data_IF_718678213501
#
_entry.id   IF_718678213501
#
_cell.length_a   1.000
_cell.length_b   1.000
_cell.length_c   1.000
_cell.angle_alpha   90.00
_cell.angle_beta   90.00
_cell.angle_gamma   90.00
#
_symmetry.space_group_name_H-M   'P 1'
#
loop_
_entity.id
_entity.type
_entity.pdbx_description
1 polymer ?
#
# COMPACT_ATOMS: atom_id res chain seq x y z
N UNK A 1 -16.61 -2.39 -21.07
CA UNK A 1 -15.27 -3.32 -21.97
C UNK A 1 -14.35 -2.01 -22.36
N UNK A 2 -13.29 -2.48 -21.91
CA UNK A 2 -11.93 -1.82 -22.30
C UNK A 2 -11.87 -2.03 -24.11
N UNK A 3 -11.87 -0.62 -24.58
CA UNK A 3 -11.49 -0.96 -26.50
C UNK A 3 -10.20 -1.62 -26.54
N UNK A 4 -9.65 -1.82 -28.39
CA UNK A 4 -8.54 -2.52 -28.12
C UNK A 4 -7.36 -1.63 -28.07
N UNK A 5 -7.40 0.13 -28.23
CA UNK A 5 -6.32 0.73 -28.21
C UNK A 5 -6.75 0.87 -26.52
N UNK A 6 -7.78 0.80 -25.98
CA UNK A 6 -7.45 0.80 -24.44
C UNK A 6 -6.39 -0.29 -23.63
N UNK A 7 -6.73 -1.63 -24.34
CA UNK A 7 -5.41 -2.53 -23.91
C UNK A 7 -4.50 -2.56 -24.69
N UNK A 8 -4.05 -1.50 -25.34
CA UNK A 8 -2.74 -1.39 -25.70
C UNK A 8 -1.69 -0.70 -25.29
N UNK A 9 -2.54 0.82 -24.95
CA UNK A 9 -1.86 1.54 -23.80
C UNK A 9 -2.03 1.12 -22.52
N UNK A 10 -2.49 0.57 -21.99
CA UNK A 10 -2.25 -0.60 -20.56
C UNK A 10 -0.74 -0.94 -20.68
N UNK A 11 -0.27 -1.76 -21.61
CA UNK A 11 0.44 -2.92 -22.11
C UNK A 11 1.55 -1.87 -22.32
N UNK A 12 1.64 -0.99 -22.71
CA UNK A 12 2.57 0.47 -23.15
C UNK A 12 2.87 0.84 -22.20
N UNK A 13 2.06 1.29 -20.62
CA UNK A 13 2.33 1.70 -19.62
C UNK A 13 2.93 0.79 -18.61
N UNK A 14 2.67 -0.35 -18.16
CA UNK A 14 3.07 -1.49 -17.73
C UNK A 14 4.31 -1.77 -18.26
N UNK A 15 4.60 -1.90 -19.74
CA UNK A 15 6.02 -2.29 -20.50
C UNK A 15 7.15 -1.29 -20.13
N UNK A 16 6.78 -0.11 -20.00
CA UNK A 16 7.82 1.15 -19.71
C UNK A 16 8.66 0.35 -18.58
N UNK A 17 7.85 0.50 -17.53
CA UNK A 17 8.38 0.36 -16.19
C UNK A 17 9.17 -0.96 -15.79
N UNK A 18 8.30 -1.70 -16.75
CA UNK A 18 9.08 -3.42 -16.93
C UNK A 18 10.71 -3.30 -17.32
N UNK A 19 10.76 -2.51 -18.48
CA UNK A 19 11.91 -2.05 -19.10
C UNK A 19 12.87 -1.42 -18.64
N UNK A 20 12.40 -0.19 -17.96
CA UNK A 20 13.36 0.53 -16.73
C UNK A 20 13.95 -0.34 -15.87
N UNK A 21 13.29 -1.33 -14.76
CA UNK A 21 13.60 -2.53 -14.04
C UNK A 21 14.41 -3.22 -14.63
N UNK A 22 14.42 -4.18 -15.96
CA UNK A 22 15.29 -4.53 -16.65
C UNK A 22 16.57 -3.48 -17.14
N UNK A 23 16.44 -2.69 -17.04
CA UNK A 23 17.95 -1.70 -17.41
C UNK A 23 17.76 -1.24 -18.89
N UNK A 24 16.75 -1.77 -19.59
CA UNK A 24 16.66 -1.51 -20.56
C UNK A 24 16.00 -0.02 -21.47
N UNK A 25 16.67 0.79 -21.20
CA UNK A 25 16.34 2.52 -20.98
C UNK A 25 15.63 3.17 -22.17
N UNK A 26 16.45 2.55 -23.52
CA UNK A 26 15.89 3.07 -24.91
C UNK A 26 14.47 2.75 -25.15
N UNK A 27 14.33 1.30 -24.89
CA UNK A 27 13.14 0.69 -25.32
C UNK A 27 12.06 1.61 -23.96
N UNK A 28 12.83 1.57 -22.78
CA UNK A 28 11.76 2.18 -22.07
C UNK A 28 10.95 3.53 -22.01
N UNK A 29 12.13 4.65 -23.14
CA UNK A 29 11.61 5.59 -23.39
C UNK A 29 10.97 5.58 -24.83
N UNK A 30 11.05 5.14 -25.37
CA UNK A 30 9.64 4.77 -26.14
C UNK A 30 8.38 4.10 -25.74
N UNK A 31 8.51 3.44 -24.70
CA UNK A 31 7.29 2.92 -24.21
C UNK A 31 6.66 4.06 -23.60
N UNK A 32 7.52 4.64 -22.73
CA UNK A 32 6.67 5.90 -22.12
C UNK A 32 5.97 6.96 -23.48
N UNK A 33 6.95 7.48 -23.90
CA UNK A 33 6.03 8.00 -25.78
C UNK A 33 5.02 7.62 -25.85
N UNK A 34 5.30 6.49 -26.48
CA UNK A 34 3.92 5.61 -26.62
C UNK A 34 2.73 5.21 -25.48
N UNK A 35 3.02 5.26 -24.38
CA UNK A 35 1.87 5.62 -23.14
C UNK A 35 1.31 7.25 -23.28
N UNK A 36 2.25 8.36 -23.44
CA UNK A 36 1.97 9.14 -23.22
C UNK A 36 1.11 9.82 -24.22
N UNK A 37 1.25 9.09 -25.84
CA UNK A 37 -0.08 9.69 -26.77
C UNK A 37 -0.69 8.88 -26.47
N UNK A 38 -1.01 7.24 -26.12
CA UNK A 38 -2.29 6.69 -26.28
C UNK A 38 -3.17 7.15 -25.13
N UNK A 39 -2.94 7.52 -23.96
CA UNK A 39 -3.57 8.08 -22.70
C UNK A 39 -4.09 9.13 -23.26
N UNK A 40 -3.28 10.59 -23.81
CA UNK A 40 -4.09 11.63 -24.41
C UNK A 40 -4.98 11.44 -25.09
N UNK A 41 -5.02 10.06 -26.35
CA UNK A 41 -5.78 10.24 -27.14
C UNK A 41 -7.12 9.65 -26.33
N UNK A 42 -6.93 8.70 -25.30
CA UNK A 42 -8.17 8.28 -24.82
C UNK A 42 -8.84 9.35 -23.70
N UNK A 43 -8.11 10.56 -23.40
CA UNK A 43 -8.43 11.17 -22.60
C UNK A 43 -9.43 12.51 -23.42
N UNK A 44 -8.99 12.30 -24.64
CA UNK A 44 -9.97 12.83 -25.77
C UNK A 44 -10.83 12.50 -26.55
N UNK A 45 -10.61 10.78 -26.33
CA UNK A 45 -12.08 10.31 -26.89
C UNK A 45 -12.85 10.15 -25.80
N UNK A 46 -12.20 9.87 -24.18
CA UNK A 46 -13.42 10.08 -23.07
C UNK A 46 -14.21 11.71 -22.49
N UNK A 47 -13.92 12.48 -23.46
CA UNK A 47 -14.46 13.96 -22.86
C UNK A 47 -15.42 14.01 -22.07
N UNK A 48 -16.24 12.86 -22.34
CA UNK A 48 -17.62 12.69 -21.41
C UNK A 48 -18.04 12.66 -20.08
N UNK A 49 -16.78 11.70 -19.61
CA UNK A 49 -16.47 11.03 -18.76
C UNK A 49 -15.21 12.28 -18.04
N UNK A 50 -15.40 12.73 -17.32
CA UNK A 50 -14.49 13.73 -16.14
C UNK A 50 -13.48 12.88 -15.16
N UNK A 51 -14.15 11.45 -14.98
CA UNK A 51 -13.39 10.91 -13.82
C UNK A 51 -11.77 9.95 -15.00
N UNK A 52 -12.65 9.49 -15.68
CA UNK A 52 -11.55 8.66 -16.62
C UNK A 52 -10.27 9.89 -16.97
N UNK A 53 -11.18 10.68 -17.99
CA UNK A 53 -9.78 11.63 -18.68
C UNK A 53 -9.05 12.62 -17.32
N UNK A 54 -9.11 12.96 -16.12
CA UNK A 54 -8.74 13.07 -15.25
C UNK A 54 -7.61 12.08 -14.76
N UNK A 55 -8.19 10.76 -14.50
CA UNK A 55 -6.98 9.95 -14.64
C UNK A 55 -6.16 9.32 -15.50
N UNK A 56 -6.45 9.70 -16.67
CA UNK A 56 -5.36 9.67 -18.18
C UNK A 56 -4.50 10.51 -17.68
N UNK A 57 -5.03 12.35 -17.76
CA UNK A 57 -4.60 13.32 -17.43
C UNK A 57 -3.31 12.84 -16.92
N UNK A 58 -3.30 12.52 -15.26
CA UNK A 58 -2.45 11.88 -14.32
C UNK A 58 -1.14 11.52 -14.49
N UNK A 59 -1.96 10.04 -15.28
CA UNK A 59 -1.13 9.44 -15.80
C UNK A 59 0.12 9.76 -17.37
N UNK A 60 -0.76 9.90 -17.92
CA UNK A 60 -0.01 11.01 -19.09
C UNK A 60 1.34 11.66 -18.21
N UNK A 61 0.86 12.43 -17.39
CA UNK A 61 2.02 13.85 -16.96
C UNK A 61 3.18 12.04 -16.83
N UNK A 62 2.77 11.58 -15.81
CA UNK A 62 3.26 10.47 -14.65
C UNK A 62 4.66 9.96 -15.93
N UNK A 63 4.10 9.69 -17.11
CA UNK A 63 5.15 8.99 -18.04
C UNK A 63 6.12 9.97 -18.16
N UNK A 64 5.07 11.25 -18.81
CA UNK A 64 6.29 12.32 -19.25
C UNK A 64 7.00 12.54 -18.33
N UNK A 65 6.76 12.52 -17.21
CA UNK A 65 8.13 12.77 -16.53
C UNK A 65 9.36 11.78 -16.07
N UNK A 66 8.72 10.44 -16.59
CA UNK A 66 9.79 9.20 -16.81
C UNK A 66 10.56 9.57 -17.58
N UNK A 67 9.63 9.46 -19.01
CA UNK A 67 10.38 10.33 -20.38
C UNK A 67 11.27 11.03 -20.38
N UNK A 68 10.83 12.01 -19.49
CA UNK A 68 11.97 13.31 -19.60
C UNK A 68 13.45 13.25 -18.78
N UNK A 69 13.38 12.42 -17.85
CA UNK A 69 14.40 11.80 -16.90
C UNK A 69 15.07 10.46 -17.34
N UNK A 70 14.64 9.74 -18.22
CA UNK A 70 15.33 8.49 -19.46
C UNK A 70 15.95 8.93 -20.30
N UNK A 71 14.95 10.26 -20.91
CA UNK A 71 15.76 11.27 -22.19
C UNK A 71 17.06 11.77 -21.49
N UNK A 72 16.73 12.38 -20.77
CA UNK A 72 18.66 12.99 -20.17
C UNK A 72 19.53 11.95 -19.98
N UNK A 73 19.03 11.24 -18.94
CA UNK A 73 20.27 10.35 -18.71
C UNK A 73 20.95 9.57 -20.17
N UNK A 74 19.71 9.11 -21.44
CA UNK A 74 20.70 8.60 -22.75
C UNK A 74 21.16 9.85 -23.43
N UNK A 75 20.82 10.61 -23.11
CA UNK A 75 21.09 12.40 -24.11
C UNK A 75 22.90 12.26 -23.22
N UNK A 76 23.38 12.16 -21.98
CA UNK A 76 24.23 12.60 -21.34
C UNK A 76 25.72 10.85 -22.17
N UNK A 77 24.99 10.65 -22.78
CA UNK A 77 25.99 9.22 -23.34
C UNK A 77 26.78 8.56 -22.00
N UNK A 78 26.13 8.42 -20.51
CA UNK A 78 26.68 7.58 -19.54
C UNK A 78 26.16 6.53 -19.28
N UNK A 79 26.63 5.51 -19.50
CA UNK A 79 25.57 3.92 -18.96
C UNK A 79 25.38 4.34 -17.44
N UNK A 80 25.00 5.57 -17.12
CA UNK A 80 24.14 5.98 -15.80
C UNK A 80 22.89 4.37 -15.33
N UNK A 81 22.57 4.10 -14.59
CA UNK A 81 21.46 3.06 -14.23
C UNK A 81 20.65 4.63 -13.64
N UNK A 82 19.08 3.95 -13.47
CA UNK A 82 18.18 4.86 -12.94
C UNK A 82 18.26 5.62 -11.20
N UNK A 83 18.03 6.72 -11.11
CA UNK A 83 18.47 6.84 -9.83
C UNK A 83 17.67 6.23 -8.86
N UNK A 84 15.93 6.09 -9.82
CA UNK A 84 15.47 5.12 -8.64
C UNK A 84 14.61 4.32 -9.34
N UNK A 85 14.37 2.95 -9.36
CA UNK A 85 13.32 2.01 -10.22
C UNK A 85 11.83 2.37 -9.22
N UNK A 86 11.27 2.33 -10.40
CA UNK A 86 9.71 2.71 -9.40
C UNK A 86 9.30 0.96 -9.32
N UNK A 87 8.56 0.80 -7.82
CA UNK A 87 8.09 -0.21 -7.76
C UNK A 87 6.60 -0.89 -8.49
N UNK A 88 6.87 -1.99 -9.62
CA UNK A 88 6.35 -2.99 -9.98
C UNK A 88 5.71 -4.55 -9.30
N UNK A 89 4.94 -5.04 -10.31
CA UNK A 89 4.89 -6.18 -9.75
C UNK A 89 6.05 -6.70 -9.97
N UNK A 90 6.65 -6.84 -11.03
CA UNK A 90 7.69 -7.73 -11.55
C UNK A 90 8.82 -7.29 -10.10
N UNK A 91 9.41 -6.11 -9.55
CA UNK A 91 10.11 -6.03 -8.96
C UNK A 91 9.26 -6.77 -7.14
N UNK A 92 8.17 -6.99 -7.35
CA UNK A 92 7.77 -7.50 -6.06
C UNK A 92 8.17 -9.02 -6.46
N UNK A 93 8.08 -9.77 -7.49
CA UNK A 93 8.27 -11.06 -7.49
C UNK A 93 9.69 -11.51 -7.62
N UNK A 94 10.77 -10.09 -7.57
CA UNK A 94 12.15 -10.37 -7.30
C UNK A 94 12.26 -10.38 -5.99
N UNK A 95 11.47 -9.08 -5.18
CA UNK A 95 11.92 -9.35 -3.82
C UNK A 95 11.97 -10.35 -3.16
N UNK A 96 10.44 -11.21 -3.48
CA UNK A 96 10.12 -12.38 -3.17
C UNK A 96 11.39 -13.38 -3.38
N UNK A 97 12.10 -13.60 -4.54
CA UNK A 97 12.50 -14.72 -4.68
C UNK A 97 13.84 -14.33 -4.12
N UNK A 98 14.55 -13.29 -4.30
CA UNK A 98 15.75 -12.72 -3.60
C UNK A 98 15.75 -13.18 -1.76
N UNK A 99 14.69 -12.76 -0.82
CA UNK A 99 14.47 -13.30 0.24
C UNK A 99 15.06 -14.87 0.02
N UNK A 100 14.15 -15.13 -0.62
CA UNK A 100 13.87 -17.02 -0.51
C UNK A 100 15.00 -17.15 -0.75
N UNK A 101 16.38 -16.73 -1.73
CA UNK A 101 17.67 -17.32 -2.30
C UNK A 101 18.76 -16.83 -1.09
N UNK A 102 18.29 -16.27 -0.02
CA UNK A 102 18.99 -15.45 1.22
C UNK A 102 18.42 -16.62 2.44
N UNK A 103 17.46 -17.20 2.12
CA UNK A 103 16.97 -18.58 3.56
C UNK A 103 16.34 -17.04 4.43
N UNK A 104 16.04 -16.16 3.77
CA UNK A 104 15.41 -15.00 4.41
C UNK A 104 13.49 -15.47 4.30
N UNK A 105 13.03 -15.27 5.60
CA UNK A 105 11.25 -15.18 5.32
C UNK A 105 10.71 -14.36 4.46
N UNK A 106 10.05 -14.29 3.53
CA UNK A 106 9.19 -13.50 2.64
C UNK A 106 7.78 -13.75 2.96
N UNK A 107 7.35 -12.99 4.21
CA UNK A 107 6.21 -12.91 4.83
C UNK A 107 4.93 -12.87 3.80
N UNK A 108 5.23 -12.03 2.37
CA UNK A 108 4.42 -11.40 1.46
C UNK A 108 3.65 -13.23 0.97
N UNK A 109 5.09 -13.40 0.77
CA UNK A 109 4.91 -15.19 0.04
C UNK A 109 3.96 -16.16 0.61
N UNK A 110 4.39 -16.25 1.93
CA UNK A 110 3.90 -17.27 2.86
C UNK A 110 2.27 -16.92 3.19
N UNK A 111 1.82 -15.06 3.02
CA UNK A 111 0.46 -14.82 3.14
C UNK A 111 -0.47 -15.40 1.69
N UNK A 112 0.04 -15.12 0.86
CA UNK A 112 -0.08 -15.74 -0.55
C UNK A 112 -1.01 -17.30 -0.67
N UNK A 113 0.83 -18.07 -0.02
CA UNK A 113 0.32 -19.11 0.20
C UNK A 113 -0.76 -20.25 0.88
N UNK A 114 -0.78 -19.00 1.93
CA UNK A 114 -1.74 -19.47 2.67
C UNK A 114 -2.73 -19.18 2.51
N UNK A 115 -3.59 -18.16 1.75
CA UNK A 115 -4.48 -17.72 1.59
C UNK A 115 -5.19 -18.40 0.43
N UNK A 116 -4.27 -18.80 -0.48
CA UNK A 116 -4.78 -20.19 -1.59
C UNK A 116 -5.01 -21.30 -0.89
N UNK A 117 -4.15 -22.23 0.00
CA UNK A 117 -3.88 -23.08 0.60
C UNK A 117 -5.72 -23.34 1.46
N UNK A 118 -5.89 -22.36 2.20
CA UNK A 118 -7.19 -21.76 2.99
C UNK A 118 -8.08 -22.26 1.98
N UNK A 119 -8.48 -21.59 1.12
CA UNK A 119 -9.39 -21.78 -0.38
C UNK A 119 -9.74 -23.33 -0.61
N UNK A 120 -8.43 -23.94 -0.75
CA UNK A 120 -8.59 -24.71 -1.56
C UNK A 120 -9.05 -25.91 -0.47
N UNK A 121 -8.70 -25.72 0.47
CA UNK A 121 -8.85 -26.67 1.50
C UNK A 121 -10.70 -26.76 1.67
N UNK A 122 -10.91 -25.42 2.05
CA UNK A 122 -12.43 -25.22 1.93
C UNK A 122 -13.27 -26.31 1.17
N UNK A 123 -12.47 -26.16 -0.11
CA UNK A 123 -13.10 -27.05 -1.17
C UNK A 123 -12.66 -28.32 -1.46
N UNK A 124 -11.94 -28.89 -0.43
CA UNK A 124 -10.85 -30.17 -0.14
C UNK A 124 -10.41 -30.39 1.20
N UNK A 125 -11.55 -30.74 1.95
CA UNK A 125 -11.20 -31.04 3.48
C UNK A 125 -9.94 -31.91 4.07
N UNK A 126 -9.30 -32.72 2.61
CA UNK A 126 -8.35 -33.28 2.62
C UNK A 126 -6.97 -33.40 2.57
N UNK A 127 -6.88 -31.85 1.86
CA UNK A 127 -5.81 -31.65 1.40
C UNK A 127 -4.89 -31.63 1.95
N UNK A 128 -3.44 -32.08 1.82
CA UNK A 128 -2.38 -31.66 2.62
C UNK A 128 -1.78 -30.65 2.99
N UNK A 129 -1.48 -29.96 4.23
CA UNK A 129 -0.53 -28.67 3.92
C UNK A 129 0.70 -28.25 3.17
N UNK A 130 0.56 -27.28 2.07
CA UNK A 130 2.15 -27.74 0.97
C UNK A 130 3.34 -27.09 2.13
N UNK A 131 4.76 -28.21 2.38
CA UNK A 131 5.77 -28.10 2.64
C UNK A 131 6.41 -26.77 2.78
N UNK A 132 5.98 -25.76 2.72
CA UNK A 132 6.20 -23.94 2.38
C UNK A 132 5.84 -23.45 3.49
N UNK A 133 4.25 -23.48 3.49
CA UNK A 133 3.91 -23.29 4.62
C UNK A 133 3.30 -24.08 6.09
N UNK A 134 4.23 -25.09 5.92
CA UNK A 134 3.58 -25.97 7.14
C UNK A 134 4.36 -25.76 8.38
N UNK A 135 4.60 -24.76 8.44
CA UNK A 135 5.70 -24.31 9.53
C UNK A 135 4.86 -23.22 10.70
N UNK A 136 3.64 -22.08 9.69
CA UNK A 136 2.86 -21.91 9.75
C UNK A 136 1.77 -22.42 11.24
N UNK A 137 1.65 -23.36 11.13
CA UNK A 137 0.49 -24.61 11.68
C UNK A 137 0.90 -24.69 12.69
N UNK A 138 2.19 -24.76 12.77
CA UNK A 138 2.80 -25.26 14.39
C UNK A 138 3.29 -24.37 15.39
N UNK A 139 2.53 -23.93 15.91
CA UNK A 139 3.14 -22.99 16.79
C UNK A 139 4.07 -22.87 17.44
N UNK A 140 4.92 -24.26 17.69
CA UNK A 140 6.20 -24.14 18.59
C UNK A 140 7.32 -24.22 17.87
N UNK A 141 7.19 -23.65 16.29
CA UNK A 141 8.40 -23.85 15.09
C UNK A 141 8.13 -22.28 14.98
N UNK A 142 7.03 -22.02 14.81
CA UNK A 142 6.63 -20.15 13.73
C UNK A 142 7.44 -19.06 14.60
N UNK A 143 8.59 -19.03 14.66
CA UNK A 143 9.37 -17.88 14.64
C UNK A 143 8.65 -16.64 14.59
N UNK A 144 8.77 -15.47 15.25
CA UNK A 144 8.85 -14.00 15.22
C UNK A 144 9.06 -13.87 14.18
N UNK A 145 8.74 -12.87 13.06
CA UNK A 145 9.38 -12.21 11.94
C UNK A 145 9.93 -11.10 12.26
N UNK A 146 9.84 -10.51 13.49
CA UNK A 146 10.09 -9.38 13.53
C UNK A 146 11.54 -9.34 14.33
N UNK A 147 11.91 -10.47 14.78
CA UNK A 147 13.35 -10.82 14.99
C UNK A 147 13.95 -11.80 14.11
N UNK A 148 14.02 -12.31 12.65
CA UNK A 148 13.75 -12.59 11.36
C UNK A 148 14.69 -11.50 10.33
N UNK A 149 14.43 -10.92 10.12
CA UNK A 149 14.54 -9.46 9.99
C UNK A 149 16.29 -9.09 9.86
N UNK A 150 17.26 -8.98 9.02
CA UNK A 150 18.27 -8.10 8.74
C UNK A 150 18.03 -6.93 9.58
N UNK A 151 19.02 -6.64 11.00
CA UNK A 151 19.08 -5.41 11.28
C UNK A 151 20.26 -4.29 10.58
N UNK A 152 20.89 -4.58 9.93
CA UNK A 152 22.01 -4.12 9.16
C UNK A 152 21.17 -3.16 7.77
N UNK A 153 19.93 -3.70 7.66
CA UNK A 153 19.11 -3.37 6.46
C UNK A 153 18.46 -2.01 6.67
N UNK A 154 19.06 -0.50 6.37
CA UNK A 154 18.42 0.78 6.27
C UNK A 154 16.82 0.27 5.95
N UNK A 155 16.34 1.37 7.27
CA UNK A 155 14.94 1.65 6.59
C UNK A 155 14.34 2.78 5.75
N UNK A 156 13.43 2.33 4.93
CA UNK A 156 13.23 3.14 3.95
C UNK A 156 12.06 4.23 4.37
N UNK A 157 11.99 5.43 3.90
CA UNK A 157 11.44 6.47 4.40
C UNK A 157 10.93 7.05 3.20
N UNK A 158 9.60 7.59 3.85
CA UNK A 158 8.68 8.03 2.37
C UNK A 158 8.14 8.99 3.24
N UNK A 159 8.11 10.36 2.76
CA UNK A 159 7.05 11.53 2.39
C UNK A 159 5.41 10.92 1.99
N UNK A 160 4.53 11.79 2.79
CA UNK A 160 3.08 11.37 1.75
C UNK A 160 2.87 12.31 1.96
N UNK A 161 2.61 12.84 0.67
CA UNK A 161 2.03 14.41 -0.02
C UNK A 161 0.45 14.12 -0.33
N UNK A 162 -0.20 15.00 -0.37
CA UNK A 162 -1.75 14.76 -0.67
C UNK A 162 -2.44 15.59 -2.09
N UNK A 163 -2.43 14.96 -3.01
CA UNK A 163 -3.60 15.83 -4.23
C UNK A 163 -4.56 16.09 -4.26
N UNK A 164 -5.15 17.26 -4.27
CA UNK A 164 -7.00 17.03 -4.27
C UNK A 164 -7.56 17.66 -5.81
N UNK A 165 -8.20 16.80 -6.39
CA UNK A 165 -9.00 17.10 -7.43
C UNK A 165 -10.39 17.98 -6.57
N UNK A 166 -10.33 18.90 -6.80
CA UNK A 166 -11.67 19.73 -6.31
C UNK A 166 -12.71 19.76 -7.46
N UNK A 167 -12.46 19.47 -8.22
CA UNK A 167 -13.91 19.01 -9.34
C UNK A 167 -14.26 17.70 -8.98
N UNK A 168 -14.37 16.60 -8.30
CA UNK A 168 -14.24 15.36 -8.07
C UNK A 168 -14.41 14.91 -6.74
N UNK A 169 -14.09 15.84 -5.92
CA UNK A 169 -13.72 15.58 -4.22
C UNK A 169 -13.10 14.42 -3.97
N UNK A 170 -11.80 14.38 -4.70
CA UNK A 170 -11.25 13.36 -4.85
C UNK A 170 -9.89 13.39 -4.27
N UNK A 171 -9.28 12.97 -3.32
CA UNK A 171 -8.11 12.81 -2.87
C UNK A 171 -7.20 11.93 -2.94
N UNK A 172 -5.86 12.08 -3.18
CA UNK A 172 -4.97 11.54 -3.94
C UNK A 172 -3.51 11.39 -2.63
N UNK A 173 -3.47 10.89 -1.79
CA UNK A 173 -2.40 10.46 -0.73
C UNK A 173 -1.25 9.98 -1.73
N UNK A 174 -0.12 10.47 -2.50
CA UNK A 174 1.18 9.88 -3.29
C UNK A 174 2.23 10.10 -1.79
N UNK A 175 2.70 8.53 -1.96
CA UNK A 175 4.35 7.98 -1.08
C UNK A 175 5.24 8.47 -1.87
N UNK A 176 6.17 9.27 -1.80
CA UNK A 176 7.29 9.53 -2.23
C UNK A 176 8.53 9.27 -1.47
N UNK A 177 9.66 8.20 -1.86
CA UNK A 177 10.88 8.33 -1.53
C UNK A 177 11.57 9.66 -0.50
N UNK A 178 11.96 9.87 0.69
CA UNK A 178 12.44 11.08 0.89
C UNK A 178 13.70 11.53 0.12
N UNK A 179 14.70 10.28 -0.52
CA UNK A 179 15.52 10.96 -1.08
C UNK A 179 15.40 10.93 -2.38
N UNK A 180 14.03 11.03 -2.89
CA UNK A 180 13.76 10.85 -4.19
C UNK A 180 12.13 11.30 -4.50
N UNK A 181 12.01 13.29 -3.55
CA UNK A 181 10.91 13.56 -3.60
C UNK A 181 10.14 13.73 -4.81
N UNK A 182 10.11 13.65 -5.85
CA UNK A 182 9.28 13.63 -7.20
C UNK A 182 9.13 12.69 -7.91
N UNK A 183 9.77 11.61 -7.10
CA UNK A 183 9.26 10.26 -7.85
C UNK A 183 7.93 9.22 -6.68
N UNK A 184 7.11 9.27 -7.07
CA UNK A 184 5.77 8.71 -6.64
C UNK A 184 5.85 7.50 -7.12
N UNK A 185 5.70 6.63 -5.61
CA UNK A 185 6.03 5.00 -5.40
C UNK A 185 4.68 4.52 -5.55
N UNK A 186 3.74 4.56 -4.19
CA UNK A 186 2.86 4.41 -4.28
C UNK A 186 1.32 5.32 -4.19
N UNK A 187 0.33 5.59 -4.59
CA UNK A 187 -0.77 6.59 -4.15
C UNK A 187 -2.14 5.40 -4.19
N UNK A 188 -2.85 6.33 -3.00
CA UNK A 188 -4.07 5.85 -2.71
C UNK A 188 -5.10 7.33 -3.13
N UNK A 189 -6.58 6.22 -3.90
CA UNK A 189 -7.39 7.12 -4.66
C UNK A 189 -8.54 7.06 -3.64
N UNK A 190 -8.78 8.50 -2.84
CA UNK A 190 -10.10 8.61 -2.40
C UNK A 190 -11.06 9.43 -2.45
N UNK A 191 -12.07 8.38 -3.29
CA UNK A 191 -13.61 9.23 -3.93
C UNK A 191 -14.57 9.89 -2.90
N UNK A 192 -15.11 11.10 -2.71
CA UNK A 192 -16.06 11.85 -1.54
C UNK A 192 -16.37 11.96 -1.94
N UNK A 193 -18.30 11.48 -2.23
CA UNK A 193 -19.61 12.25 -2.74
C UNK A 193 -20.11 12.96 -1.52
N UNK A 194 -19.68 14.34 -1.26
CA UNK A 194 -20.86 14.86 -0.46
C UNK A 194 -20.11 14.10 0.85
N UNK A 195 -21.31 14.77 1.93
CA UNK A 195 -21.39 14.60 3.30
C UNK A 195 -20.63 12.74 3.99
N UNK A 196 -20.84 12.31 3.20
CA UNK A 196 -20.69 10.47 3.37
C UNK A 196 -19.44 10.20 3.83
N UNK A 197 -18.93 9.33 4.27
CA UNK A 197 -17.96 8.64 4.44
C UNK A 197 -17.64 7.90 3.45
N UNK A 198 -16.30 8.06 3.49
CA UNK A 198 -15.53 6.93 2.13
C UNK A 198 -15.95 5.42 2.92
N UNK A 199 -16.29 5.00 1.75
CA UNK A 199 -16.26 3.25 2.26
C UNK A 199 -15.42 2.49 1.45
N UNK A 200 -14.77 2.29 0.17
CA UNK A 200 -14.47 1.95 -0.78
C UNK A 200 -13.22 2.65 -1.30
N UNK A 201 -12.09 2.45 -0.91
CA UNK A 201 -10.85 3.08 -1.47
C UNK A 201 -10.17 2.49 -2.39
N UNK A 202 -8.96 2.79 -3.24
CA UNK A 202 -8.06 2.11 -3.74
C UNK A 202 -6.26 2.24 -3.75
N UNK A 203 -5.91 1.21 -3.70
CA UNK A 203 -4.42 1.62 -3.50
C UNK A 203 -3.53 0.90 -4.44
N UNK A 204 -2.97 1.50 -4.98
CA UNK A 204 -1.65 1.20 -6.48
C UNK A 204 -0.56 1.93 -6.30
N UNK A 205 0.10 0.68 -7.20
CA UNK A 205 1.36 0.85 -7.36
C UNK A 205 1.23 2.26 -8.40
N UNK A 206 2.54 3.19 -8.35
CA UNK A 206 1.92 4.50 -9.51
C UNK A 206 2.33 4.27 -10.98
N UNK A 207 3.36 2.59 -11.04
CA UNK A 207 3.58 2.22 -12.02
C UNK A 207 2.20 1.60 -12.75
N UNK A 208 1.56 1.10 -12.09
CA UNK A 208 -0.12 0.28 -12.49
C UNK A 208 -1.08 1.07 -12.06
N UNK A 209 -1.44 2.63 -13.07
CA UNK A 209 -2.95 3.11 -12.70
C UNK A 209 -4.07 2.20 -12.76
N UNK A 210 -4.30 1.29 -13.33
CA UNK A 210 -5.54 1.03 -14.01
C UNK A 210 -6.24 0.08 -13.39
N UNK A 211 -5.10 -0.80 -12.48
CA UNK A 211 -5.24 -1.79 -11.69
C UNK A 211 -4.71 -1.74 -9.90
N UNK A 212 -6.06 -1.39 -9.45
CA UNK A 212 -6.04 -1.21 -7.87
C UNK A 212 -4.91 -2.36 -7.35
N UNK A 213 -3.81 -2.83 -6.87
CA UNK A 213 -2.85 -3.85 -5.81
C UNK A 213 -3.50 -4.23 -4.61
N UNK A 214 -4.63 -3.15 -3.75
CA UNK A 214 -5.45 -3.59 -3.09
C UNK A 214 -6.37 -2.86 -2.76
N UNK A 215 -7.69 -3.33 -2.55
CA UNK A 215 -8.74 -2.88 -2.54
C UNK A 215 -9.38 -3.07 -1.03
N UNK A 216 -9.86 -1.65 -0.51
CA UNK A 216 -9.87 -1.36 0.68
C UNK A 216 -11.75 -1.12 1.40
N UNK A 217 -11.98 -1.50 1.76
CA UNK A 217 -13.00 -1.46 2.47
C UNK A 217 -13.23 -1.02 4.00
N UNK A 218 -13.51 0.16 4.16
CA UNK A 218 -13.71 0.40 5.64
C UNK A 218 -15.19 0.67 5.70
N UNK A 219 -15.15 -0.17 7.37
CA UNK A 219 -16.56 -0.22 8.11
C UNK A 219 -17.25 1.27 8.51
N UNK A 220 -18.13 1.92 7.92
CA UNK A 220 -18.79 2.96 8.26
C UNK A 220 -19.14 3.17 10.21
N UNK A 221 -19.24 4.38 10.41
CA UNK A 221 -19.59 4.65 12.33
C UNK A 221 -20.38 5.49 12.43
N UNK A 222 -21.02 5.58 13.12
CA UNK A 222 -21.92 6.56 13.52
C UNK A 222 -21.30 8.42 13.52
N UNK A 223 -22.28 9.12 12.81
CA UNK A 223 -21.92 10.32 13.04
C UNK A 223 -21.37 10.56 14.66
N UNK A 224 -20.19 11.57 14.67
CA UNK A 224 -21.02 12.07 16.43
C UNK A 224 -21.28 13.51 16.45
N UNK A 225 -21.56 14.25 15.60
CA UNK A 225 -21.56 15.90 14.99
C UNK A 225 -20.45 16.52 15.37
N UNK A 226 -19.17 15.88 15.47
CA UNK A 226 -17.85 16.63 15.49
C UNK A 226 -16.66 15.91 14.76
N UNK A 227 -16.80 16.40 13.84
CA UNK A 227 -15.76 16.06 12.61
C UNK A 227 -14.42 15.27 13.36
N UNK A 228 -13.93 15.73 14.17
CA UNK A 228 -12.69 15.31 14.50
C UNK A 228 -12.96 14.26 15.41
N UNK A 229 -13.75 14.17 16.34
CA UNK A 229 -14.48 12.83 17.24
C UNK A 229 -14.51 12.00 15.92
N UNK A 230 -15.39 11.80 14.75
CA UNK A 230 -15.80 10.74 14.03
C UNK A 230 -14.78 10.41 13.35
N UNK A 231 -13.86 11.26 12.81
CA UNK A 231 -12.64 10.66 12.34
C UNK A 231 -11.69 10.04 13.04
N UNK A 232 -11.77 9.91 14.77
CA UNK A 232 -10.97 9.10 15.52
C UNK A 232 -11.50 8.22 16.20
N UNK A 233 -13.44 7.87 15.20
CA UNK A 233 -13.74 6.60 16.12
C UNK A 233 -12.75 4.95 15.42
N UNK A 234 -12.75 4.20 16.26
CA UNK A 234 -12.17 2.90 15.89
C UNK A 234 -13.02 1.85 15.04
N UNK A 235 -12.78 1.60 13.97
CA UNK A 235 -13.66 0.86 12.51
C UNK A 235 -12.76 -0.24 12.35
N UNK A 236 -13.23 -1.19 11.85
CA UNK A 236 -12.61 -2.54 10.88
C UNK A 236 -12.36 -1.38 9.37
N UNK A 237 -11.32 -1.98 8.96
CA UNK A 237 -11.01 -1.70 7.85
C UNK A 237 -10.19 -3.02 6.90
N UNK A 238 -10.77 -3.43 6.31
CA UNK A 238 -10.82 -4.53 5.35
C UNK A 238 -9.70 -4.56 3.86
N UNK A 239 -8.68 -5.14 3.66
CA UNK A 239 -7.83 -4.92 2.67
C UNK A 239 -7.54 -6.25 1.71
N UNK A 240 -8.05 -6.18 0.50
CA UNK A 240 -8.32 -7.44 -0.37
C UNK A 240 -7.03 -6.82 -1.41
N UNK A 241 -5.82 -8.07 -1.31
CA UNK A 241 -4.46 -7.75 -2.37
C UNK A 241 -5.01 -8.60 -4.02
N UNK A 242 -4.78 -8.18 -5.01
CA UNK A 242 -4.96 -8.69 -6.23
C UNK A 242 -4.69 -9.99 -6.16
N UNK A 243 -3.43 -10.23 -5.67
CA UNK A 243 -3.17 -11.53 -5.67
C UNK A 243 -3.24 -12.59 -4.61
N UNK A 244 -4.23 -12.04 -3.72
CA UNK A 244 -4.96 -13.05 -2.29
C UNK A 244 -6.67 -13.12 -2.89
N UNK A 245 -6.46 -14.27 -2.77
CA UNK A 245 -8.37 -14.96 -2.29
C UNK A 245 -8.53 -14.54 -1.02
N UNK A 246 -8.20 -13.71 -0.20
CA UNK A 246 -8.34 -13.82 1.63
C UNK A 246 -8.15 -12.27 1.57
N UNK A 247 -9.12 -11.40 2.20
CA UNK A 247 -9.23 -9.85 3.10
C UNK A 247 -8.40 -10.29 4.17
N UNK A 248 -7.35 -9.26 4.33
CA UNK A 248 -6.87 -9.02 5.70
C UNK A 248 -7.74 -7.85 6.37
N UNK A 249 -7.63 -8.34 7.55
CA UNK A 249 -8.89 -7.74 8.19
C UNK A 249 -8.20 -7.17 9.23
N UNK A 250 -8.38 -5.38 9.70
CA UNK A 250 -7.65 -5.04 10.72
C UNK A 250 -9.09 -4.60 11.57
N UNK A 251 -8.77 -5.21 13.06
CA UNK A 251 -9.97 -5.42 13.51
C UNK A 251 -9.61 -4.24 14.99
N UNK A 252 -10.62 -3.20 15.39
CA UNK A 252 -10.29 -2.48 16.13
C UNK A 252 -9.99 -3.35 18.05
N UNK A 253 -9.57 -3.17 18.73
CA UNK A 253 -9.46 -3.64 19.88
C UNK A 253 -10.66 -3.33 20.86
N UNK A 254 -11.20 -1.89 20.81
CA UNK A 254 -12.42 -1.70 21.39
C UNK A 254 -13.02 -0.43 20.65
N UNK A 255 -14.31 -0.58 20.17
CA UNK A 255 -15.11 0.03 19.21
C UNK A 255 -15.89 1.48 20.22
N UNK A 256 -15.57 1.13 21.00
CA UNK A 256 -16.34 2.53 22.32
C UNK A 256 -15.44 3.58 22.55
N UNK A 257 -13.72 3.87 22.67
CA UNK A 257 -12.73 4.45 22.44
C UNK A 257 -12.89 5.50 21.67
N UNK A 258 -12.33 6.65 22.02
CA UNK A 258 -12.41 7.86 21.72
C UNK A 258 -11.29 8.32 20.70
N UNK A 259 -10.49 7.57 20.43
CA UNK A 259 -9.02 7.16 19.90
C UNK A 259 -9.29 6.02 19.28
N UNK A 260 -8.23 6.08 17.71
CA UNK A 260 -7.59 5.04 17.30
C UNK A 260 -7.20 4.51 18.13
N UNK A 261 -7.67 3.38 18.60
CA UNK A 261 -6.97 2.50 19.88
C UNK A 261 -6.04 1.68 18.93
N UNK A 262 -5.72 0.68 19.54
CA UNK A 262 -4.90 -0.30 19.19
C UNK A 262 -5.90 -1.57 17.60
N UNK A 263 -5.05 -1.55 16.75
CA UNK A 263 -5.65 -1.94 16.24
C UNK A 263 -5.35 -3.86 15.34
N UNK A 264 -5.55 -4.66 15.03
CA UNK A 264 -4.97 -5.94 15.11
C UNK A 264 -5.54 -7.07 14.23
N UNK A 265 -4.42 -7.65 13.42
CA UNK A 265 -4.80 -8.39 12.21
C UNK A 265 -3.75 -9.35 12.25
N UNK A 266 -4.28 -10.48 11.45
CA UNK A 266 -3.36 -11.41 11.07
C UNK A 266 -2.76 -11.38 9.66
N UNK A 267 -1.34 -11.80 8.98
CA UNK A 267 -0.66 -12.07 8.28
C UNK A 267 0.50 -13.21 8.39
N UNK A 268 0.20 -14.05 7.31
CA UNK A 268 0.79 -15.13 7.08
C UNK A 268 1.09 -16.23 8.67
N UNK A 269 -0.11 -16.23 9.35
CA UNK A 269 -0.12 -16.57 10.45
C UNK A 269 0.13 -16.08 12.19
N UNK A 270 0.69 -14.84 11.29
CA UNK A 270 1.10 -13.71 12.46
C UNK A 270 0.28 -12.89 13.21
N UNK A 271 0.38 -12.61 14.27
CA UNK A 271 -0.35 -11.32 15.08
C UNK A 271 0.80 -10.26 14.88
N UNK A 272 -0.19 -9.29 14.27
CA UNK A 272 0.19 -8.13 14.48
C UNK A 272 -0.83 -6.85 14.95
N UNK A 273 -0.47 -5.86 15.33
CA UNK A 273 -1.02 -4.30 16.63
C UNK A 273 -0.49 -3.32 15.89
N UNK A 274 -1.10 -2.33 15.52
CA UNK A 274 -1.07 -0.94 15.14
C UNK A 274 -1.24 -0.22 16.36
N UNK A 275 -0.03 0.75 17.24
CA UNK A 275 -0.30 0.88 18.46
C UNK A 275 -0.04 2.58 17.98
N UNK A 276 -1.45 3.32 18.34
CA UNK A 276 -0.72 4.96 18.21
C UNK A 276 -0.59 5.21 20.07
N UNK A 277 0.73 5.75 19.84
CA UNK A 277 1.56 6.53 20.69
C UNK A 277 0.66 7.35 21.66
N UNK A 278 0.89 7.66 22.85
CA UNK A 278 -0.25 8.43 23.93
C UNK A 278 1.17 9.75 23.70
N UNK A 279 0.33 10.91 23.34
CA UNK A 279 0.89 11.35 23.32
C UNK A 279 -0.60 12.78 23.97
N UNK A 280 -0.44 13.94 24.25
CA UNK A 280 -0.85 14.88 24.56
C UNK A 280 -1.75 15.74 23.61
N UNK A 281 -1.06 16.01 22.55
CA UNK A 281 -1.70 17.46 21.22
C UNK A 281 -0.70 16.35 20.10
N UNK A 282 -0.48 15.70 19.58
CA UNK A 282 -0.11 15.48 18.64
C UNK A 282 -0.91 14.43 17.74
N UNK A 283 -0.93 14.63 16.52
CA UNK A 283 -2.10 13.55 16.09
C UNK A 283 -0.75 12.12 15.03
N UNK A 284 -0.35 11.31 15.53
CA UNK A 284 0.53 10.64 15.05
C UNK A 284 0.01 9.42 14.45
N UNK A 285 0.82 8.80 13.48
CA UNK A 285 0.40 7.32 12.57
C UNK A 285 0.37 6.37 13.85
N UNK A 286 0.10 5.29 13.71
CA UNK A 286 0.29 4.62 14.49
C UNK A 286 1.13 3.69 14.62
N UNK A 287 2.17 3.12 15.12
CA UNK A 287 3.02 2.32 14.96
C UNK A 287 3.23 0.68 14.88
N UNK A 288 3.30 0.04 13.71
CA UNK A 288 3.33 -1.70 13.60
C UNK A 288 4.37 -2.33 14.98
N UNK A 289 4.16 -2.95 15.16
CA UNK A 289 4.60 -4.16 16.15
C UNK A 289 3.78 -5.83 16.10
N UNK A 290 4.88 -6.61 15.43
CA UNK A 290 4.17 -8.41 15.97
C UNK A 290 4.04 -8.63 17.44
N UNK A 291 3.20 -9.27 17.50
CA UNK A 291 3.19 -9.76 18.89
C UNK A 291 2.69 -11.42 19.34
N UNK A 292 3.04 -11.84 20.62
CA UNK A 292 2.75 -13.40 20.82
C UNK A 292 1.35 -13.86 20.25
N UNK A 293 1.54 -14.75 19.76
CA UNK A 293 0.05 -15.57 19.13
C UNK A 293 -1.05 -15.60 20.42
N UNK A 294 -2.26 -15.24 20.03
CA UNK A 294 -3.05 -15.01 21.28
C UNK A 294 -4.21 -14.03 20.45
N UNK A 295 -5.07 -14.74 19.45
CA UNK A 295 -6.19 -13.69 19.33
C UNK A 295 -7.42 -14.00 20.35
N UNK A 296 -6.75 -14.39 21.61
CA UNK A 296 -7.73 -14.79 22.54
C UNK A 296 -8.19 -13.74 23.29
N UNK A 297 -9.69 -14.06 23.69
CA UNK A 297 -10.61 -12.84 24.25
C UNK A 297 -10.12 -12.35 26.27
N UNK A 298 -9.08 -13.51 26.34
CA UNK A 298 -8.27 -13.22 27.56
C UNK A 298 -6.92 -12.26 27.70
N UNK A 299 -7.14 -10.95 27.28
CA UNK A 299 -6.38 -10.54 28.13
C UNK A 299 -6.83 -8.92 29.08
N UNK A 300 -6.31 -9.55 30.33
CA UNK A 300 -6.66 -8.42 31.42
C UNK A 300 -6.07 -7.47 31.25
N UNK A 301 -6.84 -5.97 30.85
CA UNK A 301 -6.66 -4.72 30.71
C UNK A 301 -5.00 -4.62 29.98
N UNK A 302 -5.08 -4.34 28.46
CA UNK A 302 -4.36 -3.70 27.67
C UNK A 302 -3.30 -4.29 27.61
N UNK A 303 -2.83 -5.20 27.35
CA UNK A 303 -1.33 -5.15 26.15
C UNK A 303 -1.09 -6.62 25.68
N UNK A 304 -1.29 -6.73 24.04
CA UNK A 304 -0.46 -7.29 23.32
C UNK A 304 0.93 -7.22 23.49
N UNK A 305 1.33 -8.45 23.84
CA UNK A 305 2.81 -8.89 23.85
C UNK A 305 4.00 -8.33 22.68
N UNK A 306 4.07 -7.25 22.58
CA UNK A 306 5.07 -7.12 21.75
C UNK A 306 6.24 -7.75 21.08
N UNK A 307 6.59 -8.16 20.17
CA UNK A 307 7.70 -8.80 19.88
C UNK A 307 8.45 -8.20 18.93
N UNK A 308 9.68 -8.38 19.06
CA UNK A 308 11.13 -7.41 18.17
C UNK A 308 10.55 -6.13 18.22
N UNK A 309 11.40 -5.66 17.34
CA UNK A 309 11.47 -4.31 16.94
C UNK A 309 9.73 -3.52 16.21
N UNK A 310 9.65 -2.16 16.32
CA UNK A 310 8.47 -1.82 15.44
C UNK A 310 9.18 -1.69 13.89
N UNK A 311 7.79 -2.49 13.28
CA UNK A 311 7.97 -2.70 11.67
C UNK A 311 7.85 -1.67 10.81
N UNK A 312 6.58 -0.50 10.48
CA UNK A 312 6.41 0.55 10.63
C UNK A 312 5.98 1.98 11.71
N UNK A 313 6.44 2.89 11.08
CA UNK A 313 6.24 4.34 12.18
C UNK A 313 5.86 5.01 11.59
N UNK A 314 5.53 6.50 12.17
CA UNK A 314 5.69 7.26 11.32
C UNK A 314 4.83 8.50 11.78
N UNK A 315 5.19 9.97 11.40
CA UNK A 315 4.57 11.54 12.36
C UNK A 315 3.70 11.86 10.93
N UNK A 316 2.37 12.43 11.70
CA UNK A 316 1.66 13.62 10.70
C UNK A 316 1.58 14.57 11.24
N UNK A 317 1.97 15.77 9.98
CA UNK A 317 2.44 17.06 9.90
C UNK A 317 0.94 17.51 9.72
N UNK A 318 -0.30 17.68 10.46
CA UNK A 318 -1.90 18.74 10.21
C UNK A 318 -1.50 19.98 9.41
N UNK A 319 -2.14 20.59 9.15
CA UNK A 319 -2.25 22.19 8.46
C UNK A 319 -2.61 22.02 6.99
N UNK A 320 -2.01 23.58 6.87
CA UNK A 320 -2.76 23.59 5.35
C UNK A 320 -1.33 23.01 4.14
N UNK A 321 -0.43 22.68 4.49
CA UNK A 321 0.39 21.51 4.15
C UNK A 321 0.63 20.20 4.68
N UNK A 322 -0.54 19.56 4.90
CA UNK A 322 -0.56 18.11 5.31
C UNK A 322 -0.21 17.34 4.79
N UNK A 323 0.60 16.52 5.74
CA UNK A 323 1.71 15.31 5.39
C UNK A 323 1.76 14.94 6.18
N UNK A 324 2.83 13.66 5.73
CA UNK A 324 2.71 12.35 6.86
C UNK A 324 4.16 12.38 6.83
N UNK A 325 5.03 11.42 7.31
CA UNK A 325 6.32 10.46 7.32
C UNK A 325 6.20 8.98 7.75
N UNK A 326 6.02 7.66 6.91
CA UNK A 326 6.25 6.75 7.07
C UNK A 326 7.54 6.08 6.94
N UNK A 327 7.94 5.37 7.65
CA UNK A 327 8.97 4.45 7.86
C UNK A 327 9.13 3.28 7.86
N UNK A 328 9.79 2.31 7.02
CA UNK A 328 9.37 0.65 7.21
C UNK A 328 10.65 -0.01 7.00
N UNK A 329 10.74 -0.80 8.37
CA UNK A 329 12.31 -1.02 8.81
C UNK A 329 12.89 -2.27 7.64
N UNK A 330 13.88 -2.48 7.40
CA UNK A 330 14.56 -2.82 6.44
C UNK A 330 14.49 -4.27 5.98
N UNK A 331 14.13 -5.08 4.86
CA UNK A 331 14.29 -6.30 5.04
C UNK A 331 12.84 -6.53 4.95
N UNK A 332 11.37 -5.81 4.65
CA UNK A 332 10.52 -6.29 4.82
C UNK A 332 10.23 -6.82 2.98
N UNK A 333 9.59 -7.31 2.49
CA UNK A 333 9.44 -7.60 1.41
C UNK A 333 8.12 -6.65 0.76
N UNK A 334 8.19 -6.46 -0.61
CA UNK A 334 7.61 -5.46 -1.21
C UNK A 334 6.03 -5.90 -1.06
N UNK A 335 5.47 -7.06 -1.07
CA UNK A 335 4.20 -7.35 -0.88
C UNK A 335 3.70 -6.57 0.79
N UNK A 336 4.48 -7.38 1.49
CA UNK A 336 3.91 -6.85 2.99
C UNK A 336 4.08 -5.21 2.91
N UNK A 337 5.35 -4.54 2.54
CA UNK A 337 5.17 -2.97 2.18
C UNK A 337 3.92 -2.37 2.06
N UNK A 338 3.58 -2.86 0.64
CA UNK A 338 2.46 -2.08 -0.07
C UNK A 338 0.72 -2.34 0.99
N UNK A 339 0.76 -3.32 1.78
CA UNK A 339 -0.43 -3.51 2.74
C UNK A 339 -0.13 -2.30 3.91
N UNK A 340 1.34 -2.24 4.02
CA UNK A 340 1.91 -1.03 5.24
C UNK A 340 1.67 0.38 5.01
N UNK A 341 1.55 0.63 3.55
CA UNK A 341 1.44 2.06 2.81
C UNK A 341 -0.27 1.50 2.68
N UNK A 342 -0.87 1.12 2.32
CA UNK A 342 -2.43 0.98 2.11
C UNK A 342 -3.13 1.48 3.44
N UNK A 343 -2.52 0.62 4.60
CA UNK A 343 -3.14 0.81 5.91
C UNK A 343 -2.68 2.32 6.32
N UNK A 344 -1.53 2.66 6.36
CA UNK A 344 -0.79 3.83 6.81
C UNK A 344 -1.72 5.31 6.04
N UNK A 345 -1.74 4.99 4.69
CA UNK A 345 -2.44 5.99 4.19
C UNK A 345 -3.88 6.26 3.96
N UNK A 346 -4.25 5.14 4.16
CA UNK A 346 -5.85 4.73 4.54
C UNK A 346 -6.31 5.67 5.94
N UNK A 347 -5.49 5.20 7.09
CA UNK A 347 -5.61 6.24 8.46
C UNK A 347 -5.62 7.65 8.49
N UNK A 348 -4.59 7.85 7.58
CA UNK A 348 -4.45 9.66 7.20
C UNK A 348 -4.96 9.66 6.69
N UNK A 349 -5.74 9.24 5.65
CA UNK A 349 -7.28 9.91 4.59
C UNK A 349 -8.18 9.89 5.60
N UNK A 350 -8.81 8.78 6.65
CA UNK A 350 -10.19 8.81 7.16
C UNK A 350 -9.59 10.02 8.31
N UNK A 351 -8.65 10.41 9.06
CA UNK A 351 -8.37 11.24 9.55
C UNK A 351 -8.35 12.52 9.26
N UNK A 352 -7.80 12.97 7.99
CA UNK A 352 -7.78 14.28 7.16
C UNK A 352 -9.40 14.79 6.31
N UNK A 353 -9.74 13.80 5.82
CA UNK A 353 -10.72 13.61 4.81
C UNK A 353 -12.47 13.17 4.99
N UNK A 354 -12.00 12.03 6.35
CA UNK A 354 -13.34 10.92 6.58
C UNK A 354 -14.37 11.73 7.01
N UNK A 355 -14.37 12.80 7.73
CA UNK A 355 -15.80 13.43 8.04
C UNK A 355 -16.09 14.87 7.81
N UNK A 356 -17.06 15.17 7.58
CA UNK A 356 -17.47 16.80 7.05
C UNK A 356 -18.09 16.98 8.64
N UNK A 357 -18.61 18.28 8.25
CA UNK A 357 -18.87 19.23 9.64
C UNK A 357 -20.73 19.33 9.01
#
# INVERSE_FOLDING_TARGET
>A
MASIQGIEVIRYSLSAFYSEHSKNLTKAQSLHESAVFGLKAIAEDTWHDQEARTICDKQAKFHASRYHLIRSILDENHEIDLPFVLPTTLSAEESMNCTLKNGDLAIGLEESLLAEYLVEKDENPDLAVPNQIKHLFDSTTLSPYALSLDSNLTSKQYKIAVDMDSTNYSYWPNAHPIDQPDQTCYRLRVNRWGKTQFENIAFYRATEFIIPCIDINITSVASTGDRKLSSMKSRSIEYTASNSSRAIVEHPNSLEKRTWGSQKFMYAGRSFVWITPEGKWDVQLPMLYEVENGMGDNTRKGGSKVVGNKLCWGGLKPGKDASATVTIVGGVDQLFEKLLFASQMTKMAIFLFGHDI
#
